data_IF_881623337691
#
_entry.id   IF_881623337691
#
_cell.length_a   1.000
_cell.length_b   1.000
_cell.length_c   1.000
_cell.angle_alpha   90.00
_cell.angle_beta   90.00
_cell.angle_gamma   90.00
#
_symmetry.space_group_name_H-M   'P 1'
#
loop_
_entity.id
_entity.type
_entity.pdbx_description
1 polymer ?
#
# COMPACT_ATOMS: atom_id res chain seq x y z
N UNK A 1 -3.57 16.33 -6.05
CA UNK A 1 -2.49 17.62 -6.22
C UNK A 1 -2.38 16.89 -7.41
N UNK A 2 -1.64 16.01 -7.68
CA UNK A 2 -0.47 15.71 -8.92
C UNK A 2 -2.01 15.60 -10.25
N UNK A 3 -3.03 14.23 -9.83
CA UNK A 3 -3.87 13.85 -10.84
C UNK A 3 -4.63 14.93 -11.33
N UNK A 4 -5.11 16.18 -10.92
CA UNK A 4 -6.03 17.16 -11.26
C UNK A 4 -5.07 18.05 -11.80
N UNK A 5 -3.87 18.12 -11.56
CA UNK A 5 -3.30 19.20 -12.52
C UNK A 5 -2.45 18.76 -13.53
N UNK A 6 -2.36 17.47 -14.32
CA UNK A 6 -1.52 16.95 -15.37
C UNK A 6 -2.13 16.03 -16.20
N UNK A 7 -4.00 15.88 -15.73
CA UNK A 7 -4.70 14.94 -16.30
C UNK A 7 -4.41 13.42 -17.03
N UNK A 8 -3.12 13.03 -16.85
CA UNK A 8 -2.32 11.76 -17.19
C UNK A 8 -2.55 10.48 -16.29
N UNK A 9 -3.02 9.72 -16.91
CA UNK A 9 -3.90 8.26 -16.87
C UNK A 9 -3.06 7.29 -15.81
N UNK A 10 -1.45 7.87 -16.16
CA UNK A 10 -0.29 7.29 -15.36
C UNK A 10 -0.58 7.42 -13.97
N UNK A 11 -1.02 8.59 -13.30
CA UNK A 11 -1.42 9.29 -12.02
C UNK A 11 -2.32 8.37 -11.22
N UNK A 12 -3.24 8.21 -12.19
CA UNK A 12 -4.70 7.61 -11.52
C UNK A 12 -4.21 6.43 -11.09
N UNK A 13 -4.46 6.76 -9.18
CA UNK A 13 -4.62 5.94 -8.10
C UNK A 13 -4.68 4.51 -8.68
N UNK A 14 -4.33 3.54 -8.48
CA UNK A 14 -4.14 2.82 -8.48
C UNK A 14 -5.36 1.74 -7.73
N UNK A 15 -6.80 1.22 -7.51
CA UNK A 15 -7.66 0.97 -7.13
C UNK A 15 -7.39 0.07 -5.60
N UNK A 16 -6.20 -0.90 -5.35
CA UNK A 16 -5.58 -1.48 -4.70
C UNK A 16 -5.02 -0.67 -4.08
N UNK A 17 -4.12 0.45 -3.97
CA UNK A 17 -3.69 1.30 -2.96
C UNK A 17 -4.46 1.93 -2.33
N UNK A 18 -5.31 2.32 -3.17
CA UNK A 18 -6.54 3.11 -2.28
C UNK A 18 -7.09 2.64 -1.35
N UNK A 19 -7.35 1.33 -1.58
CA UNK A 19 -7.97 0.43 -0.50
C UNK A 19 -6.91 -0.21 0.57
N UNK A 20 -5.80 -0.26 0.20
CA UNK A 20 -4.89 -0.54 1.65
C UNK A 20 -5.04 0.70 2.24
N UNK A 21 -4.63 2.13 1.69
CA UNK A 21 -4.81 3.29 2.52
C UNK A 21 -6.36 3.67 3.31
N UNK A 22 -7.50 3.01 2.85
CA UNK A 22 -8.40 3.00 3.79
C UNK A 22 -8.55 2.64 4.59
N UNK A 23 -8.06 0.92 4.27
CA UNK A 23 -7.85 0.02 5.31
C UNK A 23 -6.84 0.38 6.39
N UNK A 24 -6.19 1.54 6.71
CA UNK A 24 -5.33 1.90 7.26
C UNK A 24 -3.70 1.12 7.58
N UNK A 25 -3.79 0.16 6.15
CA UNK A 25 -2.47 -0.45 6.06
C UNK A 25 -1.63 -0.10 5.64
N UNK A 26 -0.79 0.93 6.04
CA UNK A 26 0.12 2.03 5.35
C UNK A 26 1.89 1.80 5.11
N UNK A 27 1.90 -0.22 5.49
CA UNK A 27 2.88 -0.49 5.48
C UNK A 27 3.54 -0.07 7.09
N UNK A 28 5.26 0.03 6.97
CA UNK A 28 6.16 -0.16 8.10
C UNK A 28 5.56 0.85 9.23
N UNK A 29 4.82 2.06 8.98
CA UNK A 29 4.23 2.91 10.15
C UNK A 29 3.07 2.26 10.84
N UNK A 30 2.14 1.53 10.00
CA UNK A 30 0.56 0.26 10.58
C UNK A 30 1.58 -0.90 11.23
N UNK A 31 2.94 -1.17 10.96
CA UNK A 31 2.97 -2.69 11.31
C UNK A 31 2.99 -3.61 9.60
N UNK A 32 1.82 -3.16 9.30
CA UNK A 32 1.77 -4.01 8.27
C UNK A 32 0.76 -3.10 6.57
N UNK A 33 1.51 -3.37 5.39
CA UNK A 33 0.69 -3.41 4.33
C UNK A 33 1.23 -4.06 3.50
N UNK A 34 2.20 -4.22 1.99
CA UNK A 34 2.32 -5.65 1.47
C UNK A 34 2.86 -6.58 1.93
N UNK A 35 3.54 -6.71 2.84
CA UNK A 35 4.12 -7.27 3.87
C UNK A 35 4.11 -7.10 5.01
N UNK A 36 4.03 -7.99 5.77
CA UNK A 36 3.97 -8.08 7.49
C UNK A 36 5.02 -7.77 8.09
N UNK A 37 5.31 -6.29 8.79
CA UNK A 37 6.28 -5.51 9.51
C UNK A 37 6.30 -5.66 10.66
N UNK A 38 5.29 -6.73 11.49
CA UNK A 38 5.07 -6.34 13.15
C UNK A 38 6.45 -6.86 13.70
N UNK A 39 7.68 -7.85 13.03
CA UNK A 39 8.55 -8.54 13.74
C UNK A 39 9.58 -8.02 13.00
N UNK A 40 9.61 -7.73 11.96
CA UNK A 40 11.08 -6.52 11.36
C UNK A 40 10.57 -5.68 10.57
N UNK A 41 11.57 -4.84 10.15
CA UNK A 41 11.33 -3.82 9.07
C UNK A 41 12.08 -4.37 7.75
N UNK A 42 12.85 -5.69 7.61
CA UNK A 42 12.89 -6.47 6.73
C UNK A 42 11.44 -7.17 6.10
N UNK A 43 11.20 -6.72 4.91
CA UNK A 43 10.10 -6.86 4.49
C UNK A 43 10.14 -8.58 4.23
N UNK A 44 10.15 -9.51 4.90
CA UNK A 44 10.16 -10.92 4.54
C UNK A 44 9.39 -11.99 4.81
N UNK A 45 7.85 -11.42 4.85
CA UNK A 45 6.67 -12.01 5.07
C UNK A 45 5.88 -11.36 4.62
N UNK A 46 5.46 -11.69 3.36
CA UNK A 46 4.45 -11.58 2.67
C UNK A 46 2.84 -11.00 3.04
N UNK A 47 1.98 -10.21 3.42
CA UNK A 47 0.70 -10.06 4.23
C UNK A 47 -0.12 -11.12 4.02
N UNK A 48 -1.05 -11.41 4.51
CA UNK A 48 -1.76 -12.69 4.19
C UNK A 48 -3.03 -12.32 2.82
N UNK A 49 -3.08 -11.21 3.05
CA UNK A 49 -3.84 -11.10 1.59
C UNK A 49 -3.51 -11.07 0.53
N UNK A 50 -1.90 -10.71 0.35
CA UNK A 50 -1.36 -11.25 -1.29
C UNK A 50 -0.36 -12.51 -1.20
N UNK A 51 -0.54 -13.20 0.16
CA UNK A 51 0.11 -14.46 -0.33
C UNK A 51 -1.15 -15.50 -0.76
N UNK A 52 -0.98 -15.48 -1.89
CA UNK A 52 -1.40 -16.37 -3.03
C UNK A 52 -1.30 -17.93 -3.19
#
# INVERSE_FOLDING_TARGET
VMHNGFKNPKYAPCPLLVNMVMAGKTGVKSGEGFYDYSESRKAEKVAAQFAQ
#
